data_IF_552936337026
#
_entry.id   IF_552936337026
#
_cell.length_a   1.000
_cell.length_b   1.000
_cell.length_c   1.000
_cell.angle_alpha   90.00
_cell.angle_beta   90.00
_cell.angle_gamma   90.00
#
_symmetry.space_group_name_H-M   'P 1'
#
loop_
_entity.id
_entity.type
_entity.pdbx_description
1 polymer ?
#
# COMPACT_ATOMS: atom_id res chain seq x y z
N UNK A 1 47.99 31.48 40.31
CA UNK A 1 48.94 30.54 40.13
C UNK A 1 47.96 29.41 40.50
N UNK A 2 48.36 28.24 39.91
CA UNK A 2 48.65 26.82 40.13
C UNK A 2 47.88 26.59 41.49
N UNK A 3 46.97 24.86 40.89
CA UNK A 3 46.99 24.19 40.14
C UNK A 3 45.72 22.96 40.98
N UNK A 4 44.89 22.46 39.71
CA UNK A 4 44.28 21.20 39.90
C UNK A 4 44.70 19.95 41.17
N UNK A 5 43.33 19.50 41.31
CA UNK A 5 43.63 17.73 41.49
C UNK A 5 42.28 16.59 41.27
N UNK A 6 42.41 16.44 40.23
CA UNK A 6 40.97 15.51 40.12
C UNK A 6 41.17 14.00 40.88
N UNK A 7 40.91 13.50 41.97
CA UNK A 7 40.32 12.11 41.76
C UNK A 7 38.84 11.80 41.91
N UNK A 8 38.60 10.29 41.60
CA UNK A 8 37.60 9.89 41.43
C UNK A 8 36.91 8.79 42.90
N UNK A 9 35.74 7.96 42.43
CA UNK A 9 35.35 6.65 42.84
C UNK A 9 34.89 6.49 44.27
N UNK A 10 33.61 6.77 44.24
CA UNK A 10 33.42 5.62 44.90
C UNK A 10 31.89 5.65 45.27
N UNK A 11 30.67 4.64 44.52
CA UNK A 11 29.16 4.44 44.89
C UNK A 11 28.91 2.95 44.71
N UNK A 12 28.95 1.95 45.59
CA UNK A 12 28.06 0.60 45.38
C UNK A 12 27.25 0.57 45.09
N UNK A 13 26.14 -0.35 44.51
CA UNK A 13 24.89 -0.93 44.73
C UNK A 13 24.12 -1.70 43.45
N UNK A 14 24.76 -3.17 43.58
CA UNK A 14 23.98 -4.60 43.54
C UNK A 14 22.88 -4.20 44.63
N UNK A 15 21.62 -4.82 44.41
CA UNK A 15 20.66 -5.48 43.47
C UNK A 15 19.65 -5.13 43.53
N UNK A 16 18.71 -5.94 42.82
CA UNK A 16 18.03 -7.23 42.63
C UNK A 16 17.12 -7.07 41.42
N UNK A 17 16.94 -8.23 41.02
CA UNK A 17 15.36 -8.87 39.72
C UNK A 17 14.23 -8.53 40.49
N UNK A 18 13.32 -8.15 39.85
CA UNK A 18 12.20 -9.17 39.85
C UNK A 18 11.10 -8.89 38.20
N UNK A 19 10.62 -10.40 38.24
CA UNK A 19 10.18 -11.02 37.01
C UNK A 19 8.52 -10.63 36.87
N UNK A 20 8.00 -10.26 35.78
CA UNK A 20 7.00 -10.23 35.42
C UNK A 20 6.55 -10.97 33.93
N UNK A 21 6.58 -12.03 33.74
CA UNK A 21 6.05 -12.65 32.14
C UNK A 21 4.69 -12.75 32.17
N UNK A 22 4.38 -11.58 30.91
CA UNK A 22 3.29 -11.44 30.79
C UNK A 22 2.70 -12.48 29.38
N UNK A 23 2.68 -12.91 29.20
CA UNK A 23 2.14 -14.30 27.98
C UNK A 23 0.89 -13.91 28.05
N UNK A 24 0.43 -12.96 27.06
CA UNK A 24 -0.75 -12.60 26.16
C UNK A 24 -1.01 -13.62 25.38
N UNK A 25 -1.93 -14.30 25.81
CA UNK A 25 -2.33 -15.22 24.41
C UNK A 25 -3.65 -15.12 23.34
N UNK A 26 -3.07 -14.13 22.68
CA UNK A 26 -4.06 -13.99 21.87
C UNK A 26 -4.31 -15.19 20.69
N UNK A 27 -5.55 -15.69 21.23
CA UNK A 27 -5.81 -16.81 20.15
C UNK A 27 -6.72 -16.04 19.04
N UNK A 28 -5.94 -15.56 17.82
CA UNK A 28 -6.16 -15.77 17.08
C UNK A 28 -7.20 -16.86 15.93
N UNK A 29 -8.41 -16.76 15.94
CA UNK A 29 -9.10 -17.99 15.66
C UNK A 29 -8.93 -18.44 13.92
N UNK A 30 -7.79 -18.98 13.45
CA UNK A 30 -8.00 -19.34 12.07
C UNK A 30 -8.95 -19.89 11.50
N UNK A 31 -9.66 -18.74 10.48
CA UNK A 31 -10.77 -19.11 9.50
C UNK A 31 -10.06 -19.88 8.55
N UNK A 32 -9.70 -21.52 8.35
CA UNK A 32 -8.62 -21.97 7.18
C UNK A 32 -10.07 -22.62 6.53
N UNK A 33 -10.34 -21.95 5.36
CA UNK A 33 -11.12 -23.01 4.67
C UNK A 33 -10.48 -23.99 3.87
N UNK A 34 -10.95 -24.95 4.43
CA UNK A 34 -10.24 -26.56 3.89
C UNK A 34 -11.13 -26.80 2.75
N UNK A 35 -10.40 -26.56 1.39
CA UNK A 35 -10.92 -26.92 0.20
C UNK A 35 -11.30 -28.87 0.19
N UNK A 36 -12.53 -29.27 0.58
CA UNK A 36 -12.29 -30.50 0.53
C UNK A 36 -12.20 -31.04 -0.75
N UNK A 37 -10.95 -31.80 -0.89
CA UNK A 37 -10.47 -32.77 -2.45
C UNK A 37 -11.56 -33.73 -2.44
N UNK A 38 -12.73 -33.92 -3.59
CA UNK A 38 -13.04 -34.74 -3.55
C UNK A 38 -11.90 -36.29 -3.92
N UNK A 39 -12.42 -37.24 -3.78
CA UNK A 39 -11.89 -38.75 -4.17
C UNK A 39 -12.81 -39.74 -3.86
N UNK A 40 -14.35 -39.41 -5.54
CA UNK A 40 -14.67 -40.87 -5.99
C UNK A 40 -13.87 -41.78 -6.42
N UNK A 41 -14.11 -43.05 -6.09
CA UNK A 41 -13.71 -44.39 -6.38
C UNK A 41 -14.55 -44.50 -7.64
N UNK A 42 -14.74 -45.04 -9.08
CA UNK A 42 -16.11 -45.87 -9.91
C UNK A 42 -14.81 -46.48 -10.94
N UNK A 43 -15.47 -47.55 -11.18
CA UNK A 43 -14.55 -48.69 -11.90
C UNK A 43 -15.03 -48.60 -13.30
N UNK A 44 -14.48 -49.60 -14.23
CA UNK A 44 -14.40 -49.19 -15.68
C UNK A 44 -15.23 -50.30 -15.99
N UNK A 45 -15.58 -50.19 -17.12
CA UNK A 45 -16.31 -51.20 -18.50
C UNK A 45 -17.53 -51.13 -18.10
N UNK A 46 -18.47 -51.35 -18.69
CA UNK A 46 -18.42 -52.30 -20.33
C UNK A 46 -19.66 -51.24 -21.49
N UNK A 47 -19.29 -50.71 -22.77
CA UNK A 47 -19.73 -50.92 -24.46
C UNK A 47 -21.24 -50.99 -24.33
N UNK A 48 -21.15 -50.14 -25.10
CA UNK A 48 -21.57 -50.28 -26.56
C UNK A 48 -22.15 -48.81 -27.50
N UNK A 49 -22.08 -49.00 -28.92
CA UNK A 49 -21.85 -48.20 -30.11
C UNK A 49 -23.45 -47.96 -30.13
N UNK A 50 -23.08 -46.11 -30.72
CA UNK A 50 -24.40 -45.38 -31.99
C UNK A 50 -23.69 -44.37 -32.28
N UNK A 51 -24.34 -43.97 -33.11
CA UNK A 51 -23.19 -43.31 -34.55
C UNK A 51 -23.92 -41.47 -34.83
N UNK A 52 -22.74 -40.74 -34.90
CA UNK A 52 -23.49 -39.48 -35.28
C UNK A 52 -24.29 -38.62 -34.92
N UNK A 53 -24.14 -36.85 -34.54
CA UNK A 53 -23.28 -36.08 -35.91
C UNK A 53 -22.20 -35.65 -34.71
N UNK A 54 -21.18 -34.97 -35.92
CA UNK A 54 -20.35 -33.71 -35.35
C UNK A 54 -21.07 -32.36 -35.09
N UNK A 55 -21.09 -32.06 -33.67
CA UNK A 55 -21.05 -30.52 -33.32
C UNK A 55 -19.93 -29.34 -32.78
N UNK A 56 -19.26 -29.08 -34.41
CA UNK A 56 -18.27 -27.77 -33.75
C UNK A 56 -18.81 -26.50 -32.68
N UNK A 57 -18.41 -27.12 -31.41
CA UNK A 57 -19.15 -25.84 -30.59
C UNK A 57 -17.93 -25.42 -30.35
N UNK A 58 -17.56 -24.00 -30.40
CA UNK A 58 -17.13 -22.96 -30.33
C UNK A 58 -16.20 -23.53 -29.27
N UNK A 59 -15.22 -22.95 -29.28
CA UNK A 59 -13.73 -22.58 -28.34
C UNK A 59 -13.96 -21.56 -27.36
N UNK A 60 -14.58 -22.17 -26.22
CA UNK A 60 -14.24 -21.30 -24.62
C UNK A 60 -13.26 -20.86 -24.83
N UNK A 61 -13.42 -20.04 -25.12
CA UNK A 61 -12.40 -18.51 -24.79
C UNK A 61 -12.85 -17.85 -23.76
N UNK A 62 -13.13 -18.93 -22.79
CA UNK A 62 -12.89 -17.91 -21.16
C UNK A 62 -12.13 -16.68 -21.78
N UNK A 63 -12.83 -15.18 -21.28
CA UNK A 63 -11.86 -14.04 -20.71
C UNK A 63 -11.13 -14.55 -19.56
N UNK A 64 -9.70 -14.45 -19.89
CA UNK A 64 -8.89 -14.56 -18.62
C UNK A 64 -9.06 -12.54 -18.26
N UNK A 65 -9.89 -12.66 -17.53
CA UNK A 65 -10.40 -11.57 -16.58
C UNK A 65 -9.34 -10.99 -15.37
N UNK A 66 -8.31 -10.53 -16.03
CA UNK A 66 -7.01 -9.98 -15.60
C UNK A 66 -6.60 -9.44 -16.28
N UNK A 67 -6.65 -7.57 -16.81
CA UNK A 67 -6.05 -6.91 -17.13
C UNK A 67 -6.69 -6.75 -18.59
N UNK A 68 -7.24 -5.67 -18.30
CA UNK A 68 -8.15 -5.13 -19.79
C UNK A 68 -7.76 -4.17 -20.42
N UNK A 69 -6.52 -3.40 -20.49
CA UNK A 69 -5.82 -2.06 -20.77
C UNK A 69 -4.64 -2.35 -20.95
N UNK A 70 -4.42 -1.69 -22.06
CA UNK A 70 -2.61 -1.45 -22.07
C UNK A 70 -1.66 -0.28 -21.09
N UNK A 71 -0.38 -0.85 -21.04
CA UNK A 71 -0.55 0.53 -19.38
C UNK A 71 -0.36 1.93 -20.02
N UNK A 72 0.10 2.06 -20.78
CA UNK A 72 0.06 3.08 -22.13
C UNK A 72 -1.53 4.01 -22.12
N UNK A 73 -2.12 3.07 -22.41
CA UNK A 73 -4.11 3.74 -21.94
C UNK A 73 -4.11 4.19 -20.62
N UNK A 74 -3.62 3.54 -19.52
CA UNK A 74 -3.79 3.53 -18.39
C UNK A 74 -2.69 5.08 -17.87
N UNK A 75 -1.49 5.07 -17.95
CA UNK A 75 -1.12 6.20 -17.83
C UNK A 75 -1.93 7.71 -18.61
N UNK A 76 -2.19 7.30 -19.53
CA UNK A 76 -2.65 8.26 -20.47
C UNK A 76 -4.02 9.06 -19.85
N UNK A 77 -5.25 7.74 -19.01
CA UNK A 77 -6.25 8.28 -18.44
C UNK A 77 -5.55 8.94 -17.12
N UNK A 78 -4.74 8.38 -16.06
CA UNK A 78 -4.12 8.57 -15.08
C UNK A 78 -3.89 9.96 -15.09
N UNK A 79 -3.49 10.26 -15.86
CA UNK A 79 -2.42 11.40 -16.42
C UNK A 79 -3.32 12.75 -16.60
N UNK A 80 -4.64 13.16 -16.71
CA UNK A 80 -5.49 13.71 -16.92
C UNK A 80 -5.38 15.08 -15.79
N UNK A 81 -5.86 16.07 -15.95
CA UNK A 81 -6.67 17.07 -15.08
C UNK A 81 -7.71 16.18 -14.24
N UNK A 82 -7.51 16.66 -12.45
CA UNK A 82 -8.41 16.13 -11.79
C UNK A 82 -9.48 17.24 -12.03
N UNK A 83 -10.69 16.96 -11.66
CA UNK A 83 -11.93 18.48 -11.37
C UNK A 83 -11.65 18.95 -10.04
N UNK A 84 -11.10 20.44 -9.84
CA UNK A 84 -11.01 21.35 -9.18
C UNK A 84 -12.16 20.94 -7.73
N UNK A 85 -13.34 19.94 -8.25
CA UNK A 85 -14.20 19.76 -7.24
C UNK A 85 -14.02 18.59 -6.30
N UNK A 86 -12.47 18.26 -6.76
CA UNK A 86 -12.22 16.72 -5.70
C UNK A 86 -10.95 17.19 -5.03
N UNK A 87 -10.57 18.33 -5.54
CA UNK A 87 -9.25 19.41 -4.67
C UNK A 87 -9.51 19.68 -3.42
N UNK A 88 -8.69 19.25 -2.46
CA UNK A 88 -8.57 20.46 -1.50
C UNK A 88 -7.64 21.12 -0.97
N UNK A 89 -8.11 22.27 -0.56
CA UNK A 89 -6.96 23.46 -0.22
C UNK A 89 -6.87 23.37 1.24
N UNK A 90 -5.24 23.28 1.21
CA UNK A 90 -4.70 23.55 2.88
C UNK A 90 -4.00 24.22 3.52
N UNK A 91 -4.57 25.55 4.13
CA UNK A 91 -3.22 25.95 4.58
C UNK A 91 -2.66 25.91 6.00
N UNK A 92 -1.31 26.08 5.48
CA UNK A 92 -0.30 25.52 6.98
C UNK A 92 0.87 26.46 7.12
N UNK A 93 1.15 26.50 8.13
CA UNK A 93 1.88 27.94 8.18
C UNK A 93 2.44 29.18 7.38
N UNK A 94 1.29 29.55 6.79
CA UNK A 94 0.86 30.47 5.72
C UNK A 94 1.48 30.14 4.12
N UNK A 95 1.54 28.90 4.29
CA UNK A 95 1.52 28.18 2.95
C UNK A 95 0.22 27.30 2.27
N UNK A 96 -0.41 27.60 1.22
CA UNK A 96 -1.67 27.43 0.81
C UNK A 96 -1.09 25.98 -0.22
N UNK A 97 -1.82 24.81 0.14
CA UNK A 97 -0.91 23.61 -0.84
C UNK A 97 -2.64 23.00 -1.38
N UNK A 98 -2.77 22.78 -2.22
CA UNK A 98 -3.45 22.12 -3.26
C UNK A 98 -3.53 20.59 -3.32
N UNK A 99 -4.26 20.00 -2.62
CA UNK A 99 -4.24 18.26 -2.54
C UNK A 99 -5.12 17.90 -2.99
N UNK A 100 -5.39 16.00 -3.36
CA UNK A 100 -6.29 15.29 -3.42
C UNK A 100 -6.21 14.26 -2.51
N UNK A 101 -7.61 14.18 -1.53
CA UNK A 101 -7.32 13.00 -0.35
C UNK A 101 -7.48 11.82 -1.08
N UNK A 102 -6.87 11.02 -0.18
CA UNK A 102 -6.58 9.60 -0.27
C UNK A 102 -7.55 8.59 -1.11
N UNK A 103 -8.37 8.87 -0.69
CA UNK A 103 -9.39 8.30 -0.36
C UNK A 103 -10.22 8.11 -2.12
N UNK A 104 -10.50 9.36 -3.00
CA UNK A 104 -10.19 9.82 -4.05
C UNK A 104 -9.22 9.22 -5.00
N UNK A 105 -7.99 9.45 -4.69
CA UNK A 105 -7.10 8.73 -5.40
C UNK A 105 -6.83 7.47 -5.85
N UNK A 106 -7.69 6.32 -4.70
CA UNK A 106 -7.80 5.60 -4.33
C UNK A 106 -8.87 4.93 -5.09
N UNK A 107 -10.16 5.85 -5.66
CA UNK A 107 -11.27 5.65 -5.94
C UNK A 107 -10.56 5.82 -7.84
N UNK A 108 -9.81 6.64 -8.09
CA UNK A 108 -9.78 7.04 -9.58
C UNK A 108 -8.44 5.82 -10.02
N UNK A 109 -7.74 5.33 -9.05
CA UNK A 109 -7.28 3.63 -9.51
C UNK A 109 -8.10 3.05 -9.38
N UNK A 110 -9.18 2.79 -9.12
CA UNK A 110 -10.39 1.68 -8.96
C UNK A 110 -11.14 1.38 -10.42
N UNK A 111 -11.05 2.89 -10.13
CA UNK A 111 -11.66 3.16 -12.47
C UNK A 111 -11.05 2.95 -13.08
N UNK A 112 -9.30 3.55 -13.73
CA UNK A 112 -8.73 3.34 -14.57
C UNK A 112 -7.80 2.33 -14.57
N UNK A 113 -7.64 1.77 -13.67
CA UNK A 113 -6.46 0.33 -13.47
C UNK A 113 -7.10 -0.25 -12.35
N UNK A 114 -8.16 -0.90 -12.64
CA UNK A 114 -8.70 -1.75 -11.28
C UNK A 114 -7.92 -2.94 -10.50
N UNK A 115 -7.18 -3.46 -11.68
CA UNK A 115 -5.64 -4.58 -11.33
C UNK A 115 -4.84 -3.93 -10.34
N UNK A 116 -5.01 -2.42 -10.19
CA UNK A 116 -3.30 -1.84 -9.47
C UNK A 116 -3.72 -2.49 -8.09
N UNK A 117 -2.16 -2.35 -7.55
CA UNK A 117 -1.95 -3.00 -6.30
C UNK A 117 -0.76 -2.05 -5.42
N UNK A 118 -1.09 -2.17 -3.84
CA UNK A 118 -0.39 -0.80 -3.07
C UNK A 118 0.31 -1.78 -1.98
N UNK A 119 1.53 -1.13 -1.48
CA UNK A 119 2.03 -2.23 -0.62
C UNK A 119 2.74 -0.84 0.51
N UNK A 120 3.01 -1.24 1.47
CA UNK A 120 3.73 -0.58 2.51
C UNK A 120 5.52 -1.63 2.50
N UNK A 121 6.42 -0.62 1.60
CA UNK A 121 7.66 -1.20 1.68
C UNK A 121 8.65 -1.04 3.08
N UNK A 122 8.14 -0.16 3.98
CA UNK A 122 8.97 0.10 5.05
C UNK A 122 8.76 1.36 5.95
N UNK A 123 8.64 1.25 7.56
CA UNK A 123 8.11 2.12 8.12
C UNK A 123 9.57 2.40 9.37
N UNK A 124 10.16 3.73 9.25
CA UNK A 124 10.71 3.90 9.71
C UNK A 124 10.51 5.13 10.37
N UNK A 125 11.34 5.09 12.06
CA UNK A 125 11.28 6.17 13.25
C UNK A 125 12.33 6.86 12.92
N UNK A 126 12.33 8.18 12.95
CA UNK A 126 13.64 8.72 13.43
C UNK A 126 14.35 8.40 14.78
N UNK A 127 15.56 8.17 15.26
CA UNK A 127 16.23 8.18 16.21
C UNK A 127 15.85 8.61 17.85
N UNK A 128 15.69 9.96 17.58
CA UNK A 128 15.21 10.54 18.59
C UNK A 128 13.54 10.41 18.72
N UNK A 129 12.51 9.48 17.97
CA UNK A 129 11.54 9.06 17.76
C UNK A 129 10.47 9.84 17.35
N UNK A 130 10.71 11.21 17.23
CA UNK A 130 9.62 12.14 16.98
C UNK A 130 9.33 11.98 15.23
N UNK A 131 9.19 11.39 14.32
CA UNK A 131 9.30 11.51 12.89
C UNK A 131 9.04 9.81 13.10
N UNK A 132 8.03 9.27 12.12
CA UNK A 132 7.84 8.71 10.99
C UNK A 132 7.95 8.92 9.79
N UNK A 133 8.57 7.97 8.78
CA UNK A 133 8.64 7.57 7.95
C UNK A 133 8.27 6.32 7.30
N UNK A 134 7.33 6.68 6.44
CA UNK A 134 6.64 5.55 5.43
C UNK A 134 6.91 5.15 3.77
N UNK A 135 7.49 4.64 3.35
CA UNK A 135 7.68 3.93 2.12
C UNK A 135 6.65 3.36 1.68
N UNK A 136 6.13 3.70 0.54
CA UNK A 136 4.78 3.00 0.05
C UNK A 136 5.23 3.00 -1.80
N UNK A 137 4.97 1.90 -1.91
CA UNK A 137 5.02 0.83 -3.08
C UNK A 137 3.56 1.20 -3.92
N UNK A 138 3.13 1.83 -5.33
CA UNK A 138 2.36 1.45 -6.44
C UNK A 138 2.56 0.99 -7.32
N UNK A 139 2.02 -0.34 -7.54
CA UNK A 139 1.90 -1.07 -8.81
C UNK A 139 0.90 -0.86 -10.11
N UNK A 140 0.72 -0.54 -11.13
CA UNK A 140 0.20 -0.91 -12.26
C UNK A 140 0.31 -2.03 -12.93
N UNK A 141 -0.70 -2.46 -13.67
CA UNK A 141 -0.64 -3.26 -14.46
C UNK A 141 -1.15 -3.60 -15.31
N UNK A 142 -0.81 -3.67 -16.73
CA UNK A 142 -1.48 -3.35 -18.22
C UNK A 142 -0.97 -4.67 -18.87
N UNK A 143 -1.37 -5.15 -20.07
CA UNK A 143 -1.49 -6.43 -20.76
C UNK A 143 -0.30 -6.62 -21.68
N UNK A 144 0.59 -5.58 -21.61
CA UNK A 144 1.73 -5.63 -22.29
C UNK A 144 3.07 -5.26 -20.83
N UNK A 145 2.58 -4.22 -19.71
CA UNK A 145 3.66 -4.64 -18.94
C UNK A 145 3.00 -4.17 -17.47
N UNK A 146 3.79 -4.37 -16.46
CA UNK A 146 3.86 -3.87 -15.22
C UNK A 146 5.03 -2.97 -14.86
N UNK A 147 4.45 -1.89 -14.00
CA UNK A 147 5.36 -0.84 -13.81
C UNK A 147 5.21 -0.85 -12.53
N UNK A 148 5.88 -0.14 -10.82
CA UNK A 148 5.93 0.36 -10.31
C UNK A 148 6.65 1.90 -9.53
N UNK A 149 5.94 2.49 -8.78
CA UNK A 149 6.45 3.70 -8.50
C UNK A 149 6.47 3.80 -7.24
N UNK A 150 7.69 4.33 -6.33
CA UNK A 150 8.19 4.53 -4.80
C UNK A 150 7.66 5.66 -4.28
N UNK A 151 7.36 6.31 -3.47
CA UNK A 151 7.41 7.39 -2.70
C UNK A 151 7.19 7.55 -0.90
N UNK A 152 7.57 8.35 -0.35
CA UNK A 152 7.53 8.50 0.77
C UNK A 152 6.80 9.91 1.40
N UNK A 153 6.73 9.46 2.65
CA UNK A 153 5.80 10.30 3.28
C UNK A 153 6.44 10.47 5.42
N UNK A 154 6.71 11.51 5.49
CA UNK A 154 7.12 11.46 6.83
C UNK A 154 6.15 12.82 7.52
N UNK A 155 6.11 12.13 9.06
CA UNK A 155 5.07 12.82 9.56
C UNK A 155 5.60 13.03 10.98
N UNK A 156 5.39 14.11 11.91
CA UNK A 156 5.62 14.07 12.86
C UNK A 156 4.73 13.59 13.88
N UNK A 157 5.40 12.46 15.00
CA UNK A 157 4.59 11.43 16.18
C UNK A 157 3.78 12.92 16.92
N UNK A 158 4.60 13.92 17.52
CA UNK A 158 3.67 14.79 17.95
C UNK A 158 2.56 15.65 17.11
N UNK A 159 2.44 15.49 16.10
CA UNK A 159 1.37 16.52 15.66
C UNK A 159 -0.01 16.21 16.37
N UNK A 160 -0.22 17.25 16.52
CA UNK A 160 -1.71 17.60 17.46
C UNK A 160 -3.05 17.34 16.63
N UNK A 161 -2.38 16.83 15.22
CA UNK A 161 -3.66 17.02 14.67
C UNK A 161 -4.06 15.14 14.23
N UNK A 162 -5.44 15.16 15.39
CA UNK A 162 -5.81 13.74 15.18
C UNK A 162 -5.70 12.31 14.32
N UNK A 163 -4.98 11.45 14.52
CA UNK A 163 -5.04 10.56 13.78
C UNK A 163 -3.60 9.37 14.30
N UNK A 164 -3.51 8.47 13.48
CA UNK A 164 -2.23 7.95 13.82
C UNK A 164 -1.34 8.16 12.66
N UNK A 165 0.09 8.40 13.01
CA UNK A 165 1.02 9.29 12.61
C UNK A 165 1.77 8.01 11.23
N UNK A 166 1.09 6.79 11.28
CA UNK A 166 1.90 5.96 10.48
C UNK A 166 0.97 5.94 9.29
N UNK A 167 -0.23 5.97 9.77
CA UNK A 167 -1.28 6.34 8.47
C UNK A 167 -1.26 7.42 7.53
N UNK A 168 -1.02 8.54 8.57
CA UNK A 168 -0.74 9.79 7.95
C UNK A 168 0.12 10.13 7.16
N UNK A 169 1.27 9.06 7.48
CA UNK A 169 2.79 9.25 6.57
C UNK A 169 2.76 8.30 5.45
N UNK A 170 1.79 7.14 5.28
CA UNK A 170 1.05 6.14 4.77
C UNK A 170 0.64 7.15 3.63
N UNK A 171 -0.58 8.01 4.04
CA UNK A 171 -1.40 8.70 3.31
C UNK A 171 -0.61 9.44 2.26
N UNK A 172 0.47 9.90 2.54
CA UNK A 172 1.47 10.98 2.62
C UNK A 172 2.18 10.62 0.78
N UNK A 173 2.81 9.01 1.68
CA UNK A 173 3.68 7.99 0.66
C UNK A 173 3.39 7.77 -0.81
N UNK A 174 1.88 7.03 -0.59
CA UNK A 174 0.77 6.82 -1.28
C UNK A 174 0.17 7.88 -2.60
N UNK A 175 0.18 8.89 -2.10
CA UNK A 175 -0.51 10.14 -2.94
C UNK A 175 0.74 10.26 -4.02
N UNK A 176 1.95 10.86 -3.27
CA UNK A 176 3.13 10.82 -4.13
C UNK A 176 3.66 10.05 -5.08
N UNK A 177 3.25 8.34 -4.64
CA UNK A 177 3.53 7.56 -5.45
C UNK A 177 2.46 7.69 -6.70
N UNK A 178 1.39 7.88 -6.65
CA UNK A 178 0.41 7.99 -7.60
C UNK A 178 0.71 9.02 -8.70
N UNK A 179 1.23 10.24 -7.99
CA UNK A 179 1.53 11.27 -8.87
C UNK A 179 3.09 10.50 -9.75
N UNK A 180 3.97 10.09 -9.22
CA UNK A 180 4.94 9.70 -9.97
C UNK A 180 4.66 8.99 -10.94
N UNK A 181 2.82 8.38 -11.37
CA UNK A 181 2.50 7.48 -12.28
C UNK A 181 1.15 9.01 -13.24
N UNK A 182 1.75 9.84 -12.78
CA UNK A 182 1.04 10.99 -13.11
C UNK A 182 -0.25 11.66 -12.78
N UNK A 183 -0.95 10.38 -11.70
CA UNK A 183 -2.16 10.81 -10.86
C UNK A 183 -1.87 12.33 -10.39
N UNK A 184 -2.27 13.30 -10.31
CA UNK A 184 -2.34 14.37 -9.46
C UNK A 184 -1.36 15.34 -9.88
N UNK A 185 -0.66 14.85 -10.80
CA UNK A 185 0.99 15.37 -11.04
C UNK A 185 0.96 16.75 -10.98
N UNK A 186 0.15 17.40 -12.07
CA UNK A 186 -0.21 19.05 -11.88
C UNK A 186 -0.76 19.64 -10.51
N UNK A 187 -0.56 19.14 -9.51
CA UNK A 187 -1.20 19.83 -8.11
C UNK A 187 0.61 20.34 -8.23
N UNK A 188 1.60 19.40 -8.35
CA UNK A 188 3.02 20.08 -7.78
C UNK A 188 3.63 20.84 -8.49
N UNK A 189 2.91 21.51 -9.82
CA UNK A 189 3.29 22.66 -11.19
C UNK A 189 2.66 23.64 -10.24
N UNK A 190 3.40 24.01 -9.44
CA UNK A 190 2.77 25.73 -8.94
C UNK A 190 2.70 26.31 -10.69
N UNK A 191 1.81 26.89 -10.51
CA UNK A 191 0.91 27.27 -11.83
C UNK A 191 1.79 27.52 -12.96
N UNK A 192 2.14 27.07 -13.71
CA UNK A 192 2.57 27.86 -15.09
C UNK A 192 1.24 28.65 -15.78
N UNK A 193 0.96 30.14 -14.77
CA UNK A 193 0.36 30.75 -15.21
C UNK A 193 0.84 32.60 -15.63
#
# INVERSE_FOLDING_TARGET
MASSLVKSLLKTSSSSSLSSSLRSVISISSRSYARVSAKEKYQKESEKEEIVPVFESDVCDAPASGISKPLSEILKELSKRIPDALIKTRSEKGFTMRYIPWHIVNRILNVHAPEWSGEVRDIKYSADGKYVSVIYRVTLYGTDAKIYRESTGTVSVDDKISGDPVQKAESMAFRRACARLGLGLHLYHDDLS
#
